data_IF_585498641204
#
_entry.id   IF_585498641204
#
_cell.length_a   1.000
_cell.length_b   1.000
_cell.length_c   1.000
_cell.angle_alpha   90.00
_cell.angle_beta   90.00
_cell.angle_gamma   90.00
#
_symmetry.space_group_name_H-M   'P 1'
#
loop_
_entity.id
_entity.type
_entity.pdbx_description
1 polymer ?
#
# COMPACT_ATOMS: atom_id res chain seq x y z
N UNK A 1 -9.80 4.43 -2.79
CA UNK A 1 -10.38 5.32 -3.46
C UNK A 1 -9.95 6.74 -3.51
N UNK A 2 -9.69 7.38 -4.61
CA UNK A 2 -9.43 8.83 -4.11
C UNK A 2 -9.72 9.68 -5.40
N UNK A 3 -9.93 11.51 -4.55
CA UNK A 3 -10.41 12.00 -5.96
C UNK A 3 -9.72 12.75 -6.51
N UNK A 4 -9.04 13.28 -7.12
CA UNK A 4 -8.23 13.95 -7.98
C UNK A 4 -8.80 14.67 -9.69
N UNK A 5 -8.51 16.29 -9.34
CA UNK A 5 -8.80 16.89 -10.13
C UNK A 5 -10.72 16.75 -10.75
N UNK A 6 -11.45 15.66 -11.73
CA UNK A 6 -12.76 15.67 -11.39
C UNK A 6 -13.39 14.39 -11.56
N UNK A 7 -12.25 13.47 -11.34
CA UNK A 7 -12.51 12.10 -11.40
C UNK A 7 -11.78 11.86 -9.96
N UNK A 8 -13.28 10.22 -10.19
CA UNK A 8 -12.51 9.05 -8.70
C UNK A 8 -11.63 8.06 -9.84
N UNK A 9 -10.79 8.08 -8.81
CA UNK A 9 -9.58 6.58 -8.89
C UNK A 9 -9.66 5.86 -7.70
N UNK A 10 -9.37 4.43 -8.39
CA UNK A 10 -9.18 3.10 -7.74
C UNK A 10 -7.81 2.43 -8.10
N UNK A 11 -7.51 1.92 -7.12
CA UNK A 11 -6.18 0.61 -7.24
C UNK A 11 -6.57 -0.21 -7.02
N UNK A 12 -6.84 -1.25 -8.04
CA UNK A 12 -7.18 -2.53 -7.79
C UNK A 12 -5.63 -3.36 -7.43
N UNK A 13 -5.51 -4.59 -6.94
CA UNK A 13 -4.87 -5.64 -6.73
C UNK A 13 -4.19 -5.73 -8.07
N UNK A 14 -2.25 -6.29 -7.70
CA UNK A 14 -1.74 -5.98 -8.56
C UNK A 14 -1.28 -4.65 -9.05
N UNK A 15 -1.79 -3.64 -8.41
CA UNK A 15 -1.46 -2.21 -9.11
C UNK A 15 -2.21 -1.41 -10.36
N UNK A 16 -3.48 -2.40 -10.61
CA UNK A 16 -4.17 -1.99 -11.56
C UNK A 16 -4.69 -0.59 -11.13
N UNK A 17 -4.93 0.84 -12.02
CA UNK A 17 -5.37 1.88 -11.80
C UNK A 17 -6.88 1.69 -12.65
N UNK A 18 -7.89 2.31 -12.12
CA UNK A 18 -9.51 2.69 -12.33
C UNK A 18 -9.91 3.92 -12.28
N UNK A 19 -10.71 4.64 -13.31
CA UNK A 19 -10.99 6.05 -12.93
C UNK A 19 -12.72 5.73 -13.51
N UNK A 20 -13.49 6.44 -12.74
CA UNK A 20 -14.72 6.82 -12.97
C UNK A 20 -14.90 7.73 -12.63
N UNK A 21 -16.01 8.70 -13.54
CA UNK A 21 -16.74 9.97 -13.42
C UNK A 21 -16.89 10.82 -12.01
N UNK A 22 -17.61 9.59 -11.35
CA UNK A 22 -18.30 10.30 -9.80
C UNK A 22 -18.31 9.06 -9.29
N UNK A 23 -17.35 7.87 -9.00
CA UNK A 23 -17.19 6.85 -8.37
C UNK A 23 -18.25 5.95 -8.27
N UNK A 24 -19.05 5.54 -8.80
CA UNK A 24 -20.66 4.90 -8.95
C UNK A 24 -20.77 4.34 -10.40
N UNK A 25 -20.84 5.36 -11.19
CA UNK A 25 -20.92 4.99 -12.34
C UNK A 25 -19.47 4.15 -13.00
N UNK A 26 -19.64 3.00 -13.67
CA UNK A 26 -18.51 2.13 -14.40
C UNK A 26 -17.14 2.45 -14.27
N UNK A 27 -16.20 2.00 -13.58
CA UNK A 27 -14.73 2.48 -13.99
C UNK A 27 -14.00 1.68 -15.21
N UNK A 28 -13.39 2.68 -15.92
CA UNK A 28 -12.37 2.88 -16.95
C UNK A 28 -11.01 2.08 -16.49
N UNK A 29 -10.78 0.74 -16.50
CA UNK A 29 -9.41 0.33 -16.66
C UNK A 29 -8.13 1.49 -17.46
N UNK A 30 -6.66 1.88 -16.41
CA UNK A 30 -6.11 2.29 -16.82
C UNK A 30 -4.52 1.61 -17.10
N UNK A 31 -3.49 2.47 -16.54
CA UNK A 31 -2.13 1.54 -16.48
C UNK A 31 -2.51 0.91 -14.89
N UNK A 32 -1.24 0.35 -15.49
CA UNK A 32 -0.52 -0.75 -13.71
C UNK A 32 0.74 -0.66 -13.63
N UNK A 33 0.74 0.37 -12.40
CA UNK A 33 2.11 0.78 -12.03
C UNK A 33 2.74 0.19 -11.12
N UNK A 34 2.84 -1.17 -10.86
CA UNK A 34 3.65 -1.77 -9.65
C UNK A 34 3.78 -3.43 -10.14
N UNK A 35 4.28 -3.41 -11.55
CA UNK A 35 4.21 -4.33 -12.20
C UNK A 35 6.11 -5.03 -12.51
N UNK A 36 6.76 -4.16 -12.13
CA UNK A 36 7.87 -4.25 -12.50
C UNK A 36 8.66 -5.33 -11.96
N UNK A 37 8.34 -6.36 -11.30
CA UNK A 37 8.53 -7.97 -11.17
C UNK A 37 7.43 -8.39 -10.95
N UNK A 38 7.11 -9.38 -11.89
CA UNK A 38 5.67 -10.01 -11.76
C UNK A 38 6.10 -11.43 -10.73
N UNK A 39 7.21 -11.54 -10.05
CA UNK A 39 7.09 -12.36 -8.92
C UNK A 39 6.55 -11.32 -7.25
N UNK A 40 6.55 -10.17 -7.55
CA UNK A 40 5.99 -9.09 -6.28
C UNK A 40 4.38 -8.55 -6.55
N UNK A 41 3.21 -8.81 -6.04
CA UNK A 41 1.78 -8.73 -6.36
C UNK A 41 1.74 -7.30 -4.86
N UNK A 42 1.59 -6.18 -6.00
CA UNK A 42 0.80 -5.28 -4.61
C UNK A 42 -0.70 -5.95 -3.91
N UNK A 43 -0.58 -5.79 -2.62
CA UNK A 43 -1.70 -7.20 -2.04
C UNK A 43 -2.69 -5.49 -1.72
N UNK A 44 -2.15 -5.00 -0.24
CA UNK A 44 -2.84 -3.92 0.35
C UNK A 44 -2.81 -2.97 0.39
N UNK A 45 -2.93 -1.62 0.03
CA UNK A 45 -2.70 -0.27 0.09
C UNK A 45 -3.59 0.67 1.10
N UNK A 46 -3.06 1.95 1.22
CA UNK A 46 -3.46 2.87 1.62
C UNK A 46 -2.85 4.46 0.89
N UNK A 47 -4.01 5.12 0.65
CA UNK A 47 -3.48 6.24 -0.14
C UNK A 47 -3.25 7.38 0.66
N UNK A 48 -2.29 8.56 0.48
CA UNK A 48 -2.30 9.72 0.66
C UNK A 48 -2.39 10.73 -0.39
N UNK A 49 -3.04 11.54 -0.56
CA UNK A 49 -3.02 12.76 -1.73
C UNK A 49 -3.04 13.73 -1.07
N UNK A 50 -1.33 14.45 -1.63
CA UNK A 50 -1.49 15.94 -1.75
C UNK A 50 -0.97 16.98 -2.41
N UNK A 51 -2.45 17.56 -2.88
CA UNK A 51 -1.90 18.12 -3.62
C UNK A 51 -1.91 17.59 -5.50
N UNK A 52 -1.07 17.50 -5.83
CA UNK A 52 -0.71 16.44 -7.30
C UNK A 52 0.18 15.23 -6.66
N UNK A 53 0.40 14.98 -5.60
CA UNK A 53 1.37 13.60 -5.41
C UNK A 53 0.69 12.58 -4.35
N UNK A 54 0.53 11.74 -5.43
CA UNK A 54 -0.56 10.41 -4.46
C UNK A 54 0.95 9.49 -4.21
N UNK A 55 0.65 9.34 -2.42
CA UNK A 55 1.64 8.80 -1.59
C UNK A 55 0.94 7.35 -1.67
N UNK A 56 1.57 6.32 -1.97
CA UNK A 56 0.53 4.79 -2.04
C UNK A 56 1.64 4.32 -1.10
N UNK A 57 1.23 3.91 0.25
CA UNK A 57 1.58 2.85 1.37
C UNK A 57 1.01 1.42 0.96
N UNK A 58 1.72 0.27 0.12
CA UNK A 58 1.06 -1.06 0.33
C UNK A 58 2.09 -1.89 0.90
N UNK A 59 1.94 -3.13 0.62
CA UNK A 59 2.27 -4.67 0.71
C UNK A 59 2.81 -5.79 -0.12
N UNK A 60 3.52 -6.33 -0.53
CA UNK A 60 3.44 -6.95 -1.23
C UNK A 60 3.67 -9.13 -0.91
N UNK A 61 2.91 -9.35 -1.94
CA UNK A 61 3.08 -10.88 -2.21
C UNK A 61 4.21 -11.20 -2.38
N UNK A 62 5.21 -12.14 -2.28
CA UNK A 62 6.71 -12.54 -2.63
C UNK A 62 7.41 -11.61 -2.06
N UNK A 63 7.65 -10.48 -0.95
CA UNK A 63 8.51 -9.98 -0.54
C UNK A 63 8.63 -11.02 0.67
N UNK A 64 10.18 -10.62 1.28
CA UNK A 64 11.18 -11.86 2.04
C UNK A 64 11.56 -10.74 3.04
N UNK A 65 11.27 -10.27 4.61
CA UNK A 65 9.88 -10.49 4.93
C UNK A 65 8.72 -9.74 3.99
N UNK A 66 7.72 -9.80 4.35
CA UNK A 66 6.65 -9.29 3.74
C UNK A 66 6.97 -7.74 4.64
N UNK A 67 6.63 -6.37 4.01
CA UNK A 67 6.89 -5.38 4.91
C UNK A 67 5.83 -4.04 4.45
N UNK A 68 5.46 -3.05 5.18
CA UNK A 68 4.74 -1.55 4.52
C UNK A 68 6.19 -1.24 3.98
N UNK A 69 5.88 -0.77 2.55
CA UNK A 69 5.94 -0.16 1.38
C UNK A 69 5.72 1.20 1.19
N UNK A 70 6.45 2.23 0.76
CA UNK A 70 5.94 3.28 -0.04
C UNK A 70 6.74 4.07 -1.27
N UNK A 71 5.40 4.37 -2.14
CA UNK A 71 5.94 5.06 -3.43
C UNK A 71 5.16 6.12 -3.74
N UNK A 72 5.71 6.71 -4.00
CA UNK A 72 5.50 8.35 -4.87
C UNK A 72 4.48 8.34 -6.12
N UNK A 73 3.59 8.90 -6.93
CA UNK A 73 3.13 8.92 -7.87
C UNK A 73 2.63 10.13 -8.13
N UNK A 74 3.46 11.46 -9.16
CA UNK A 74 3.20 12.52 -9.05
C UNK A 74 2.00 12.58 -10.55
N UNK A 75 0.77 13.15 -10.14
CA UNK A 75 -0.44 13.07 -10.86
C UNK A 75 -0.17 14.27 -11.89
N UNK A 76 -0.21 13.65 -13.59
CA UNK A 76 -0.30 14.43 -14.60
C UNK A 76 -1.80 14.35 -15.22
N UNK A 77 -2.58 15.25 -15.82
CA UNK A 77 -3.78 14.82 -16.54
C UNK A 77 -4.29 14.26 -17.22
N UNK A 78 -1.99 13.37 -18.03
CA UNK A 78 -3.02 12.01 -18.45
C UNK A 78 -2.10 11.29 -17.47
N UNK A 79 -3.48 10.42 -17.01
CA UNK A 79 -3.05 9.71 -16.26
C UNK A 79 -2.61 8.11 -16.54
N UNK A 80 -2.62 7.67 -18.06
CA UNK A 80 -1.72 6.61 -18.44
C UNK A 80 -0.39 6.52 -18.80
N UNK A 81 -0.17 7.98 -18.30
CA UNK A 81 1.50 8.53 -18.36
C UNK A 81 2.19 8.63 -16.61
N UNK A 82 1.41 8.18 -15.49
CA UNK A 82 1.79 8.11 -14.34
C UNK A 82 2.66 6.92 -14.20
N UNK A 83 3.38 7.04 -13.49
CA UNK A 83 4.49 6.02 -12.64
C UNK A 83 4.60 6.47 -11.04
N UNK A 84 4.86 4.73 -10.91
CA UNK A 84 5.41 5.24 -9.21
C UNK A 84 7.09 5.16 -9.06
N UNK A 85 7.48 5.74 -8.07
CA UNK A 85 8.65 5.64 -7.64
C UNK A 85 8.81 3.98 -7.30
N UNK A 86 10.50 3.75 -7.91
CA UNK A 86 11.03 3.34 -6.58
C UNK A 86 10.41 3.04 -5.27
N UNK A 87 10.30 1.99 -4.89
CA UNK A 87 9.88 2.01 -3.18
C UNK A 87 10.57 2.25 -2.43
N UNK A 88 10.31 2.75 -1.54
CA UNK A 88 10.98 2.53 -0.16
C UNK A 88 10.44 2.16 1.53
N UNK A 89 11.60 1.00 2.24
CA UNK A 89 10.98 0.86 3.03
C UNK A 89 10.37 1.29 4.25
N UNK A 90 8.78 1.37 4.93
CA UNK A 90 8.13 2.36 5.49
C UNK A 90 8.50 1.72 7.05
N UNK A 91 8.32 0.54 6.99
CA UNK A 91 8.30 -0.16 8.15
C UNK A 91 8.43 -1.83 7.99
N UNK A 92 9.29 -2.77 8.79
CA UNK A 92 9.31 -3.92 8.47
C UNK A 92 9.22 -4.70 10.25
N UNK A 93 8.87 -5.85 10.22
CA UNK A 93 8.74 -6.50 11.70
C UNK A 93 10.34 -6.22 12.64
N UNK A 94 10.19 -5.60 13.00
CA UNK A 94 11.58 -5.46 14.40
C UNK A 94 10.59 -6.13 16.02
N UNK A 95 9.86 -6.25 16.46
CA UNK A 95 9.90 -6.95 17.37
C UNK A 95 9.11 -7.88 17.68
N UNK A 96 9.26 -9.02 18.55
CA UNK A 96 8.35 -9.98 19.07
C UNK A 96 6.60 -9.98 18.67
N UNK A 97 6.16 -9.36 18.65
CA UNK A 97 4.71 -8.85 18.75
C UNK A 97 4.40 -8.65 16.85
N UNK A 98 5.42 -8.26 16.56
CA UNK A 98 5.31 -8.07 14.63
C UNK A 98 5.62 -9.30 14.24
N UNK A 99 5.87 -10.52 15.11
CA UNK A 99 6.67 -11.73 14.50
C UNK A 99 8.25 -11.68 14.10
N UNK A 100 8.99 -10.79 14.47
CA UNK A 100 10.56 -10.91 14.19
C UNK A 100 10.86 -12.33 14.99
N UNK A 101 10.37 -12.57 15.83
CA UNK A 101 10.55 -13.94 16.98
C UNK A 101 10.62 -15.25 15.80
N UNK A 102 9.93 -14.74 14.61
CA UNK A 102 9.28 -16.33 14.02
C UNK A 102 10.43 -16.56 12.01
N UNK A 103 10.31 -17.32 11.82
CA UNK A 103 11.31 -17.72 10.73
C UNK A 103 11.10 -16.39 9.61
N UNK A 104 12.05 -15.88 8.89
CA UNK A 104 11.53 -15.20 7.78
C UNK A 104 11.52 -16.40 6.61
N UNK A 105 10.30 -15.77 5.98
CA UNK A 105 9.65 -16.25 4.77
C UNK A 105 9.23 -15.62 3.70
N UNK A 106 8.57 -15.99 2.47
CA UNK A 106 8.88 -15.22 1.71
C UNK A 106 6.72 -15.32 1.36
N UNK A 107 6.09 -13.96 1.40
CA UNK A 107 4.85 -13.82 1.25
C UNK A 107 4.09 -14.54 0.56
N UNK A 108 3.35 -15.20 0.66
CA UNK A 108 1.98 -16.43 -0.24
C UNK A 108 0.67 -15.86 -0.42
N UNK A 109 -0.08 -15.71 -0.97
CA UNK A 109 -0.89 -15.21 -1.68
C UNK A 109 -2.11 -15.86 -0.43
N UNK A 110 -2.04 -16.14 0.76
CA UNK A 110 -2.47 -16.54 1.80
C UNK A 110 -3.68 -15.51 2.44
N UNK A 111 -4.35 -15.97 3.73
CA UNK A 111 -4.49 -15.31 5.17
C UNK A 111 -3.66 -15.07 5.72
N UNK A 112 -2.64 -15.84 6.90
CA UNK A 112 -1.79 -16.12 6.77
C UNK A 112 -1.78 -16.67 8.46
N UNK A 113 -2.19 -18.20 8.28
CA UNK A 113 -3.12 -18.89 9.15
C UNK A 113 -2.37 -18.94 10.22
N UNK A 114 -0.80 -18.40 10.86
CA UNK A 114 -0.50 -18.26 11.86
C UNK A 114 0.18 -17.36 11.72
N UNK A 115 1.32 -17.19 12.77
CA UNK A 115 2.06 -15.79 13.04
C UNK A 115 3.37 -16.48 12.16
N UNK A 116 3.67 -15.28 11.08
CA UNK A 116 4.47 -14.90 10.53
C UNK A 116 5.19 -13.67 10.29
N UNK A 117 6.25 -13.46 9.68
CA UNK A 117 7.55 -12.32 10.48
C UNK A 117 7.31 -11.45 9.05
N UNK A 118 5.63 -11.01 8.96
CA UNK A 118 5.06 -10.16 7.80
C UNK A 118 3.98 -9.18 8.37
N UNK A 119 4.40 -7.56 7.67
CA UNK A 119 3.69 -6.92 8.15
C UNK A 119 2.65 -6.33 6.59
N UNK A 120 1.31 -6.00 6.84
CA UNK A 120 0.58 -6.25 5.91
C UNK A 120 -1.04 -5.20 6.26
N UNK A 121 -1.82 -4.95 5.45
CA UNK A 121 -2.66 -4.32 5.52
C UNK A 121 -2.28 -2.72 5.79
N UNK A 122 -1.92 -2.08 5.18
CA UNK A 122 -1.64 -0.44 5.78
C UNK A 122 -2.97 -0.04 5.42
N UNK A 123 -3.36 1.19 6.65
CA UNK A 123 -4.36 2.22 7.09
C UNK A 123 -4.07 3.11 7.45
N UNK A 124 -4.56 4.31 6.80
CA UNK A 124 -3.97 6.26 7.00
C UNK A 124 -4.98 6.43 8.03
N UNK A 125 -4.76 6.67 9.32
CA UNK A 125 -5.61 7.69 10.03
C UNK A 125 -4.71 9.19 10.35
N UNK A 126 -5.59 10.34 10.40
CA UNK A 126 -4.92 11.49 10.83
C UNK A 126 -6.13 12.10 11.53
N UNK A 127 -5.25 12.70 12.32
CA UNK A 127 -6.03 13.14 13.65
C UNK A 127 -5.13 14.98 13.66
N UNK A 128 -6.01 15.70 13.25
CA UNK A 128 -4.75 17.67 13.26
C UNK A 128 -4.07 17.48 12.12
N UNK A 129 -2.88 17.73 12.36
CA UNK A 129 -1.51 17.54 11.74
C UNK A 129 -0.94 16.50 11.95
N UNK A 130 -1.24 15.42 12.67
CA UNK A 130 -0.50 14.01 12.77
C UNK A 130 -1.66 12.93 12.07
N UNK A 131 -0.72 12.00 11.19
CA UNK A 131 -0.78 11.26 10.31
C UNK A 131 -0.12 9.80 11.20
N UNK A 132 -1.22 8.99 11.21
CA UNK A 132 -0.39 7.43 11.45
C UNK A 132 -1.35 6.64 10.74
N UNK A 133 -0.55 5.48 10.76
CA UNK A 133 0.04 4.41 9.98
C UNK A 133 -0.42 3.03 11.06
N UNK A 134 -2.06 2.48 10.70
CA UNK A 134 -2.36 1.14 11.18
C UNK A 134 -2.21 0.26 10.10
N UNK A 135 -1.77 -0.71 10.72
CA UNK A 135 -1.16 -2.28 9.92
C UNK A 135 -1.35 -3.31 10.53
N UNK A 136 -1.35 -4.49 10.20
CA UNK A 136 -1.74 -5.86 10.42
C UNK A 136 -0.09 -6.10 10.80
N UNK A 137 -0.17 -7.10 11.94
CA UNK A 137 0.99 -7.54 12.44
C UNK A 137 1.33 -8.87 12.53
N UNK A 138 2.73 -9.66 12.46
CA UNK A 138 2.81 -11.17 12.68
C UNK A 138 1.62 -12.26 11.73
N UNK A 139 1.29 -11.41 10.26
CA UNK A 139 0.64 -11.52 9.58
C UNK A 139 -0.50 -10.85 9.46
N UNK A 140 -1.61 -11.39 9.87
CA UNK A 140 -2.99 -10.70 10.11
C UNK A 140 -3.66 -11.09 11.80
N UNK A 141 -2.36 -11.48 12.54
CA UNK A 141 -2.89 -11.86 14.17
C UNK A 141 -3.46 -11.05 14.78
N UNK A 142 -2.78 -9.41 14.70
CA UNK A 142 -3.35 -8.44 15.26
C UNK A 142 -2.86 -7.24 14.28
N UNK A 143 -3.36 -6.32 15.06
CA UNK A 143 -3.44 -4.37 14.57
C UNK A 143 -2.27 -3.84 15.51
N UNK A 144 -1.45 -3.03 14.92
CA UNK A 144 -0.45 -2.29 15.35
C UNK A 144 -0.48 -0.64 14.88
N UNK A 145 -0.53 0.22 15.35
CA UNK A 145 -0.36 1.91 14.61
C UNK A 145 1.13 2.34 15.57
N UNK A 146 1.43 3.56 13.92
CA UNK A 146 2.49 4.10 14.10
C UNK A 146 2.48 5.70 13.60
N UNK A 147 2.91 6.41 14.13
CA UNK A 147 2.99 7.32 14.42
C UNK A 147 3.93 7.95 12.79
N UNK A 148 3.52 8.66 11.68
CA UNK A 148 4.43 9.05 10.52
C UNK A 148 4.68 10.38 10.49
N UNK A 149 5.96 10.47 11.00
CA UNK A 149 6.34 12.07 11.08
C UNK A 149 7.81 12.23 10.29
N UNK A 150 7.24 13.46 9.45
CA UNK A 150 8.14 14.24 8.58
C UNK A 150 9.90 13.95 9.31
N UNK A 151 10.49 13.61 7.76
CA UNK A 151 12.06 13.58 8.21
C UNK A 151 12.40 14.70 7.35
#
# INVERSE_FOLDING_TARGET
MFRWGSFYYAIARAGVFLRSRDGVTPFVQGPRLFDEDPTLILRHLALYLQANDLWVYYSRIGDRPERILLSRIPLTPDWHKWRASSPVTVLQPETAYEGADVPVEASKPDEAPGRVQQLRDPGLFREGQRTYLLYSIAGESRIAIAELRPR
#
